data_IF_470326912775
#
_entry.id   IF_470326912775
#
_cell.length_a   1.000
_cell.length_b   1.000
_cell.length_c   1.000
_cell.angle_alpha   90.00
_cell.angle_beta   90.00
_cell.angle_gamma   90.00
#
_symmetry.space_group_name_H-M   'P 1'
#
loop_
_entity.id
_entity.type
_entity.pdbx_description
1 polymer ?
#
# COMPACT_ATOMS: atom_id res chain seq x y z
N UNK A 1 -0.20 2.79 -16.05
CA UNK A 1 -1.32 3.73 -16.90
C UNK A 1 -1.26 5.08 -16.50
N UNK A 2 -0.43 5.74 -16.15
CA UNK A 2 -0.22 7.27 -15.60
C UNK A 2 1.20 7.80 -15.54
N UNK A 3 2.25 6.47 -15.42
CA UNK A 3 3.84 6.58 -15.56
C UNK A 3 3.98 6.86 -13.63
N UNK A 4 3.33 6.47 -13.19
CA UNK A 4 3.60 6.88 -11.28
C UNK A 4 3.79 5.25 -10.89
N UNK A 5 5.30 5.25 -10.34
CA UNK A 5 5.60 4.12 -9.30
C UNK A 5 4.43 4.28 -8.31
N UNK A 6 4.16 2.83 -7.86
CA UNK A 6 3.66 2.35 -6.72
C UNK A 6 4.12 1.12 -6.13
N UNK A 7 4.00 0.74 -4.88
CA UNK A 7 4.31 -0.95 -4.36
C UNK A 7 3.23 -1.41 -3.22
N UNK A 8 3.63 -2.11 -2.93
CA UNK A 8 2.20 -2.99 -1.46
C UNK A 8 3.57 -3.18 -0.59
N UNK A 9 3.47 -2.31 0.44
CA UNK A 9 4.45 -2.71 1.75
C UNK A 9 3.25 -2.83 2.92
N UNK A 10 3.53 -4.30 3.42
CA UNK A 10 3.84 -5.95 2.79
C UNK A 10 2.29 -6.36 2.54
N UNK A 11 2.14 -7.16 1.60
CA UNK A 11 1.35 -7.70 0.69
C UNK A 11 0.62 -9.01 1.95
N UNK A 12 1.98 -9.55 2.90
CA UNK A 12 0.93 -11.04 3.49
C UNK A 12 1.83 -10.89 4.83
N UNK A 13 0.82 -10.38 6.07
CA UNK A 13 1.50 -9.91 7.25
C UNK A 13 2.12 -11.06 7.73
N UNK A 14 2.68 -11.05 8.85
CA UNK A 14 3.96 -11.85 9.17
C UNK A 14 3.05 -13.29 10.02
N UNK A 15 1.69 -13.10 10.79
CA UNK A 15 1.07 -14.43 11.21
C UNK A 15 0.56 -15.42 9.94
N UNK A 16 0.32 -14.67 8.77
CA UNK A 16 -0.09 -15.54 7.76
C UNK A 16 1.39 -15.81 6.73
N UNK A 17 2.37 -15.68 6.83
CA UNK A 17 3.25 -15.94 6.22
C UNK A 17 3.89 -17.84 6.19
N UNK A 18 4.19 -18.30 5.60
CA UNK A 18 4.16 -19.82 5.79
C UNK A 18 5.58 -19.99 6.64
N UNK A 19 6.36 -19.44 7.02
CA UNK A 19 7.66 -19.88 7.40
C UNK A 19 7.06 -19.16 9.05
N UNK A 20 5.88 -18.69 9.37
CA UNK A 20 5.43 -18.62 10.98
C UNK A 20 4.28 -19.13 11.39
N UNK A 21 3.63 -20.32 10.33
CA UNK A 21 2.50 -20.98 10.67
C UNK A 21 2.50 -21.82 11.92
N UNK A 22 3.73 -22.25 12.21
CA UNK A 22 4.00 -22.94 13.40
C UNK A 22 3.63 -22.17 14.72
N UNK A 23 3.79 -21.03 14.68
CA UNK A 23 2.77 -20.03 15.84
C UNK A 23 1.67 -20.27 16.04
N UNK A 24 0.77 -20.87 15.10
CA UNK A 24 -0.46 -21.32 15.29
C UNK A 24 -1.61 -20.25 15.91
N UNK A 25 -1.23 -19.04 14.97
CA UNK A 25 -1.86 -17.86 14.99
C UNK A 25 -2.68 -17.50 13.94
N UNK A 26 -4.01 -16.56 14.23
CA UNK A 26 -5.57 -16.69 13.66
C UNK A 26 -5.08 -15.24 13.12
N UNK A 27 -6.13 -14.81 12.14
CA UNK A 27 -6.78 -13.83 11.58
C UNK A 27 -7.21 -12.70 12.32
N UNK A 28 -8.04 -13.05 13.56
CA UNK A 28 -8.65 -11.95 14.40
C UNK A 28 -7.98 -11.74 15.81
N UNK A 29 -6.51 -12.43 15.50
CA UNK A 29 -5.78 -11.91 16.45
C UNK A 29 -4.67 -10.72 15.98
N UNK A 30 -4.89 -10.62 14.67
CA UNK A 30 -3.91 -9.28 14.00
C UNK A 30 -4.84 -8.33 12.96
N UNK A 31 -6.41 -8.20 13.61
CA UNK A 31 -7.25 -7.41 12.60
C UNK A 31 -6.18 -6.56 11.73
N UNK A 32 -5.58 -5.28 12.35
CA UNK A 32 -4.75 -4.53 11.57
C UNK A 32 -4.31 -4.41 10.79
N UNK A 33 -3.08 -5.46 11.18
CA UNK A 33 -2.13 -6.02 10.52
C UNK A 33 -2.82 -6.50 9.17
N UNK A 34 -3.81 -7.31 9.11
CA UNK A 34 -5.14 -7.84 7.74
C UNK A 34 -5.01 -6.31 6.85
N UNK A 35 -6.02 -5.83 7.32
CA UNK A 35 -6.61 -4.16 6.90
C UNK A 35 -5.47 -3.69 6.22
N UNK A 36 -3.88 -3.59 6.97
CA UNK A 36 -3.02 -2.82 6.59
C UNK A 36 -2.47 -3.49 5.26
N UNK A 37 -2.41 -4.36 5.19
CA UNK A 37 -1.95 -5.74 3.92
C UNK A 37 -2.88 -5.68 3.02
N UNK A 38 -3.89 -5.26 3.01
CA UNK A 38 -5.30 -5.64 2.39
C UNK A 38 -5.25 -3.63 1.68
N UNK A 39 -4.68 -2.97 2.15
CA UNK A 39 -5.41 -1.18 2.06
C UNK A 39 -3.91 -0.70 1.79
N UNK A 40 -2.88 -0.92 2.09
CA UNK A 40 -1.59 -0.48 2.20
C UNK A 40 -1.19 -0.07 0.69
N UNK A 41 -0.65 1.02 0.14
CA UNK A 41 -0.56 1.15 -1.48
C UNK A 41 1.13 2.18 -1.19
N UNK A 42 2.24 2.09 -0.89
CA UNK A 42 3.61 2.97 -1.19
C UNK A 42 3.48 3.68 -2.30
N UNK A 43 3.80 5.22 -2.35
CA UNK A 43 3.85 6.57 -3.00
C UNK A 43 5.57 6.41 -3.50
N UNK A 44 5.58 7.58 -4.48
CA UNK A 44 7.18 7.48 -4.93
C UNK A 44 7.57 8.59 -3.88
N UNK A 45 8.50 8.27 -2.84
CA UNK A 45 9.42 9.38 -1.76
C UNK A 45 10.99 8.87 -1.96
N UNK A 46 11.46 10.10 -2.65
CA UNK A 46 13.13 9.86 -2.20
C UNK A 46 13.67 11.67 -2.64
N UNK A 47 14.62 11.33 -2.32
CA UNK A 47 15.30 12.76 -1.87
C UNK A 47 15.27 13.35 -3.67
N UNK A 48 15.52 12.86 -4.97
CA UNK A 48 15.27 13.47 -5.85
C UNK A 48 14.18 13.52 -6.53
N UNK A 49 12.95 13.55 -5.32
CA UNK A 49 11.41 13.76 -6.37
C UNK A 49 10.94 15.15 -6.14
N UNK A 50 10.98 15.94 -7.50
CA UNK A 50 10.47 17.24 -7.99
C UNK A 50 9.02 17.43 -7.70
N UNK A 51 9.30 18.79 -7.28
CA UNK A 51 7.90 19.25 -6.81
C UNK A 51 6.53 19.09 -8.35
N UNK A 52 7.21 19.33 -9.23
CA UNK A 52 5.95 19.03 -10.28
C UNK A 52 5.71 17.23 -10.09
N UNK A 53 6.40 16.40 -10.14
CA UNK A 53 6.68 15.01 -9.66
C UNK A 53 5.16 14.56 -8.67
N UNK A 54 5.55 15.46 -7.37
CA UNK A 54 4.67 15.28 -6.67
C UNK A 54 3.37 15.99 -6.74
N UNK A 55 3.17 16.93 -7.74
CA UNK A 55 2.05 17.96 -7.77
C UNK A 55 1.06 16.56 -9.02
N UNK A 56 2.34 15.48 -9.84
CA UNK A 56 1.75 14.71 -10.73
C UNK A 56 0.74 13.58 -10.19
N UNK A 57 1.44 12.97 -9.16
CA UNK A 57 1.07 12.21 -8.20
C UNK A 57 0.11 12.50 -7.29
N UNK A 58 -0.44 13.67 -6.98
CA UNK A 58 -1.47 14.20 -5.79
C UNK A 58 -2.79 14.55 -7.20
N UNK A 59 -2.29 14.97 -8.24
CA UNK A 59 -3.75 15.10 -8.93
C UNK A 59 -4.03 14.00 -9.82
N UNK A 60 -2.63 12.64 -9.87
CA UNK A 60 -3.91 11.22 -10.31
C UNK A 60 -4.62 11.06 -9.14
N UNK A 61 -4.08 10.79 -7.97
CA UNK A 61 -5.19 10.14 -6.32
C UNK A 61 -6.18 11.04 -6.84
N UNK A 62 -5.93 12.26 -6.79
CA UNK A 62 -7.55 12.71 -6.60
C UNK A 62 -8.44 12.98 -7.81
N UNK A 63 -7.99 12.65 -9.18
CA UNK A 63 -8.80 11.98 -10.36
C UNK A 63 -9.51 10.31 -10.36
N UNK A 64 -8.59 9.72 -9.93
CA UNK A 64 -9.09 8.38 -9.38
C UNK A 64 -10.40 8.49 -8.50
N UNK A 65 -10.57 9.54 -7.46
CA UNK A 65 -11.88 9.61 -6.39
C UNK A 65 -12.79 9.97 -7.12
N UNK A 66 -12.50 11.01 -7.64
CA UNK A 66 -13.24 11.64 -8.57
C UNK A 66 -14.02 10.93 -9.48
N UNK A 67 -13.74 10.32 -10.39
CA UNK A 67 -14.24 8.77 -11.24
C UNK A 67 -15.03 8.15 -10.21
N UNK A 68 -14.71 7.60 -9.03
CA UNK A 68 -15.62 6.39 -8.31
C UNK A 68 -16.48 7.44 -7.55
N UNK A 69 -16.78 8.29 -7.46
CA UNK A 69 -18.28 8.80 -6.96
C UNK A 69 -19.06 9.26 -8.04
#
# INVERSE_FOLDING_TARGET
EQGIGSEVYYPVPFHRQECFRWLGYADEDFPVANDAAARSLALPIYAELRPDEVETVVAAIAAFYAQRG
#
